data_IF_575197843946
#
_entry.id   IF_575197843946
#
_cell.length_a   1.000
_cell.length_b   1.000
_cell.length_c   1.000
_cell.angle_alpha   90.00
_cell.angle_beta   90.00
_cell.angle_gamma   90.00
#
_symmetry.space_group_name_H-M   'P 1'
#
loop_
_entity.id
_entity.type
_entity.pdbx_description
1 polymer ?
#
# COMPACT_ATOMS: atom_id res chain seq x y z
N UNK A 1 0.43 0.61 -21.71
CA UNK A 1 1.57 0.24 -21.42
C UNK A 1 1.72 0.78 -20.29
N UNK A 2 2.73 0.12 -19.43
CA UNK A 2 3.05 1.04 -18.34
C UNK A 2 3.63 1.59 -18.23
N UNK A 3 3.87 3.16 -17.22
CA UNK A 3 4.80 4.49 -17.42
C UNK A 3 5.72 4.43 -17.41
N UNK A 4 6.98 5.57 -17.27
CA UNK A 4 8.12 5.15 -17.09
C UNK A 4 8.52 5.03 -15.71
N UNK A 5 7.42 5.31 -14.95
CA UNK A 5 7.75 4.78 -13.31
C UNK A 5 7.77 3.59 -13.24
N UNK A 6 7.15 2.53 -13.94
CA UNK A 6 6.22 1.24 -13.76
C UNK A 6 7.72 0.23 -14.59
N UNK A 7 8.78 0.84 -14.88
CA UNK A 7 9.73 -0.28 -15.30
C UNK A 7 10.73 -1.09 -14.27
N UNK A 8 11.26 -1.89 -15.26
CA UNK A 8 11.78 -2.79 -13.87
C UNK A 8 13.32 -1.81 -13.37
N UNK A 9 13.81 -1.04 -14.22
CA UNK A 9 14.70 -0.84 -13.18
C UNK A 9 14.19 0.12 -12.36
N UNK A 10 13.28 1.36 -12.62
CA UNK A 10 12.67 2.02 -11.33
C UNK A 10 12.19 1.08 -10.46
N UNK A 11 11.63 -0.08 -10.58
CA UNK A 11 10.79 -1.32 -9.57
C UNK A 11 12.24 -1.64 -8.52
N UNK A 12 12.87 -1.96 -9.22
CA UNK A 12 14.56 -2.89 -8.76
C UNK A 12 15.26 -1.75 -7.67
N UNK A 13 14.83 -0.46 -7.66
CA UNK A 13 15.96 0.54 -6.95
C UNK A 13 14.98 1.27 -6.23
N UNK A 14 13.51 1.15 -6.26
CA UNK A 14 12.30 1.64 -5.36
C UNK A 14 12.83 1.86 -4.17
N UNK A 15 12.84 0.51 -3.47
CA UNK A 15 13.31 0.07 -2.01
C UNK A 15 14.22 0.28 -1.02
N UNK A 16 15.57 0.39 -1.67
CA UNK A 16 16.66 0.94 -1.74
C UNK A 16 16.79 2.09 -1.21
N UNK A 17 16.40 3.37 -2.24
CA UNK A 17 15.76 4.70 -2.47
C UNK A 17 14.63 5.46 -0.99
N UNK A 18 13.98 4.09 -0.66
CA UNK A 18 13.00 4.35 -0.01
C UNK A 18 13.51 4.43 1.69
N UNK A 19 14.80 3.57 1.60
CA UNK A 19 15.30 3.37 3.15
C UNK A 19 15.71 4.64 3.76
N UNK A 20 16.32 5.12 2.88
CA UNK A 20 16.71 6.64 2.80
C UNK A 20 16.00 7.61 3.54
N UNK A 21 16.85 7.70 4.96
CA UNK A 21 15.68 8.59 5.98
C UNK A 21 15.57 10.19 5.63
N UNK A 22 16.40 10.65 4.71
CA UNK A 22 16.07 12.36 3.88
C UNK A 22 15.44 12.10 3.29
N UNK A 23 15.50 10.81 2.55
CA UNK A 23 14.28 10.85 1.14
C UNK A 23 12.91 10.92 1.14
N UNK A 24 12.60 10.11 3.08
CA UNK A 24 11.40 9.61 3.67
C UNK A 24 10.70 10.92 4.23
N UNK A 25 11.61 11.33 4.41
CA UNK A 25 11.23 12.90 5.64
C UNK A 25 10.70 13.68 4.36
N UNK A 26 11.20 13.97 3.64
CA UNK A 26 11.03 14.62 2.11
C UNK A 26 9.48 14.27 1.16
N UNK A 27 9.57 13.13 1.30
CA UNK A 27 7.76 12.53 0.97
C UNK A 27 7.35 12.79 1.72
N UNK A 28 7.49 12.47 3.10
CA UNK A 28 6.41 12.04 4.14
C UNK A 28 5.67 13.94 4.34
N UNK A 29 6.82 14.89 4.31
CA UNK A 29 6.04 16.03 4.27
C UNK A 29 5.10 16.27 3.08
N UNK A 30 6.09 15.81 2.35
CA UNK A 30 4.83 16.59 0.38
C UNK A 30 3.86 15.87 0.60
N UNK A 31 3.65 14.31 1.37
CA UNK A 31 2.73 13.73 1.31
C UNK A 31 1.26 14.47 2.37
N UNK A 32 1.71 15.06 3.75
CA UNK A 32 1.19 15.53 4.57
C UNK A 32 0.85 16.83 3.64
N UNK A 33 1.51 17.50 3.78
CA UNK A 33 0.95 18.68 2.60
C UNK A 33 0.17 18.68 1.73
N UNK A 34 -0.22 17.48 0.77
CA UNK A 34 -1.04 17.34 0.21
C UNK A 34 -2.36 16.78 0.47
N UNK A 35 -2.32 15.80 1.77
CA UNK A 35 -3.42 15.59 2.64
C UNK A 35 -4.30 17.11 3.40
N UNK A 36 -3.23 17.59 3.83
CA UNK A 36 -3.69 18.68 4.61
C UNK A 36 -4.33 19.90 3.85
N UNK A 37 -4.30 19.92 2.27
CA UNK A 37 -4.64 21.18 1.56
C UNK A 37 -6.11 19.79 1.05
N UNK A 38 -6.64 19.06 0.95
CA UNK A 38 -7.89 18.47 0.30
C UNK A 38 -9.29 18.94 1.08
N UNK A 39 -9.84 19.79 0.57
CA UNK A 39 -11.48 20.35 1.34
C UNK A 39 -11.58 18.91 1.13
N UNK A 40 -12.07 18.17 0.21
CA UNK A 40 -13.36 17.16 0.68
C UNK A 40 -12.73 16.08 1.29
N UNK A 41 -11.36 16.19 1.47
CA UNK A 41 -10.60 14.59 1.64
C UNK A 41 -9.70 13.93 0.80
N UNK A 42 -9.48 12.80 1.14
CA UNK A 42 -8.63 12.40 -0.19
C UNK A 42 -8.54 10.86 0.67
N UNK A 43 -7.99 10.00 -0.56
CA UNK A 43 -7.86 8.45 -0.32
C UNK A 43 -6.30 8.47 -0.75
N UNK A 44 -5.40 8.18 0.70
CA UNK A 44 -3.95 7.79 0.36
C UNK A 44 -3.28 6.37 0.27
N UNK A 45 -2.71 5.94 -0.01
CA UNK A 45 -2.35 4.45 -0.48
C UNK A 45 -0.89 4.66 -0.28
N UNK A 46 -0.66 3.77 0.61
CA UNK A 46 1.05 2.86 0.80
C UNK A 46 1.29 2.26 1.77
N UNK A 47 2.37 2.04 2.60
CA UNK A 47 3.08 0.94 2.96
C UNK A 47 3.03 1.70 4.67
N UNK A 48 3.07 2.69 4.80
CA UNK A 48 3.27 3.02 6.28
C UNK A 48 2.11 4.43 6.45
N UNK A 49 1.59 4.84 5.65
CA UNK A 49 0.41 6.09 5.69
C UNK A 49 0.23 5.92 7.23
N UNK A 50 -0.85 5.07 7.76
CA UNK A 50 -1.89 4.87 8.91
C UNK A 50 -0.61 4.99 10.23
N UNK A 51 0.43 4.76 9.98
CA UNK A 51 1.25 4.81 11.17
C UNK A 51 2.10 6.11 11.27
N UNK A 52 3.03 6.41 10.07
CA UNK A 52 3.99 7.28 10.40
C UNK A 52 3.15 8.27 9.05
N UNK A 53 2.58 7.90 8.18
CA UNK A 53 2.32 9.74 7.93
C UNK A 53 1.17 10.24 7.99
N UNK A 54 -0.08 9.76 8.04
CA UNK A 54 -1.35 10.66 8.49
C UNK A 54 -1.90 9.44 9.76
N UNK A 55 -1.01 9.39 10.95
CA UNK A 55 -1.25 8.68 12.21
C UNK A 55 -2.61 8.92 12.92
N UNK A 56 -3.19 9.95 12.54
CA UNK A 56 -4.54 10.97 13.24
C UNK A 56 -5.59 10.38 11.69
N UNK A 57 -5.36 10.11 10.25
CA UNK A 57 -6.17 9.68 9.76
C UNK A 57 -8.18 8.85 10.28
N UNK A 58 -8.84 9.32 9.39
CA UNK A 58 -9.65 9.28 10.15
C UNK A 58 -10.45 7.74 9.93
N UNK A 59 -9.86 7.07 8.52
CA UNK A 59 -10.35 5.50 8.32
C UNK A 59 -8.84 5.05 8.07
N UNK A 60 -7.89 3.66 8.55
CA UNK A 60 -7.18 3.64 8.17
C UNK A 60 -7.83 2.22 7.89
N UNK A 61 -7.06 1.26 6.75
CA UNK A 61 -7.53 -0.23 6.19
C UNK A 61 -6.13 -0.35 5.97
N UNK A 62 -5.94 -1.75 6.71
CA UNK A 62 -4.95 -2.61 5.71
C UNK A 62 -5.24 -3.74 4.91
N UNK A 63 -4.82 -3.92 3.44
CA UNK A 63 -5.38 -4.94 2.96
C UNK A 63 -3.98 -5.59 3.02
N UNK A 64 -4.73 -7.24 3.26
CA UNK A 64 -3.54 -8.11 3.14
C UNK A 64 -4.24 -9.63 2.10
N UNK A 65 -3.54 -10.45 1.75
CA UNK A 65 -3.70 -11.46 1.22
C UNK A 65 -2.27 -12.14 1.08
N UNK A 66 -3.06 -13.59 0.50
CA UNK A 66 -1.95 -14.92 0.00
C UNK A 66 -0.88 -14.21 -0.50
N UNK A 67 0.30 -14.77 -0.47
CA UNK A 67 1.37 -14.26 -1.56
C UNK A 67 1.39 -14.79 -2.74
N UNK A 68 0.39 -16.42 -2.56
CA UNK A 68 -0.22 -16.94 -3.62
C UNK A 68 -1.20 -15.90 -4.74
N UNK A 69 -2.02 -15.46 -3.81
CA UNK A 69 -3.09 -14.69 -4.72
C UNK A 69 -2.34 -13.37 -4.93
N UNK A 70 -1.72 -12.87 -4.66
CA UNK A 70 -0.87 -11.80 -4.54
C UNK A 70 0.15 -11.93 -6.15
N UNK A 71 0.46 -13.06 -6.36
CA UNK A 71 1.59 -13.64 -7.46
C UNK A 71 0.18 -13.68 -8.02
N UNK A 72 -0.53 -14.40 -8.37
CA UNK A 72 -1.25 -14.42 -9.57
C UNK A 72 -2.17 -13.42 -9.85
N UNK A 73 -2.19 -12.43 -9.08
CA UNK A 73 -3.08 -11.38 -9.58
C UNK A 73 -2.40 -10.52 -10.60
N UNK A 74 -0.58 -10.71 -9.64
CA UNK A 74 0.41 -9.56 -10.42
C UNK A 74 0.98 -10.28 -11.85
N UNK A 75 0.76 -11.73 -11.73
CA UNK A 75 1.35 -12.36 -13.05
C UNK A 75 0.52 -12.09 -14.13
N UNK A 76 -0.70 -11.87 -13.83
CA UNK A 76 -1.83 -11.76 -14.62
C UNK A 76 -1.68 -9.86 -15.52
N UNK A 77 -1.40 -8.99 -14.27
CA UNK A 77 -1.31 -7.77 -14.93
C UNK A 77 0.32 -7.97 -15.85
N UNK A 78 1.44 -8.80 -15.57
CA UNK A 78 2.35 -8.96 -16.20
C UNK A 78 2.09 -10.07 -17.73
N UNK A 79 1.09 -10.33 -18.23
CA UNK A 79 0.55 -11.11 -19.42
C UNK A 79 1.31 -12.44 -19.11
N UNK A 80 1.00 -12.85 -17.96
CA UNK A 80 1.86 -14.52 -17.79
C UNK A 80 3.27 -14.43 -17.45
N UNK A 81 4.18 -13.56 -16.57
CA UNK A 81 5.03 -13.94 -15.81
C UNK A 81 4.50 -14.56 -15.24
N UNK A 82 5.87 -15.71 -15.17
CA UNK A 82 6.27 -16.85 -14.36
C UNK A 82 5.70 -16.53 -12.69
N UNK A 83 4.78 -17.71 -12.20
CA UNK A 83 4.36 -17.14 -11.13
C UNK A 83 5.39 -17.46 -9.64
N UNK A 84 6.16 -18.36 -9.71
CA UNK A 84 7.17 -18.54 -8.83
C UNK A 84 8.19 -17.22 -8.90
N UNK A 85 8.90 -17.20 -10.26
CA UNK A 85 8.99 -15.63 -9.94
C UNK A 85 8.93 -14.43 -9.22
N UNK A 86 7.47 -14.56 -9.97
CA UNK A 86 6.61 -13.40 -9.63
C UNK A 86 6.62 -13.19 -7.93
N UNK A 87 6.32 -14.44 -7.33
CA UNK A 87 5.81 -14.88 -5.77
C UNK A 87 6.93 -14.36 -4.93
N UNK A 88 8.37 -14.93 -5.28
CA UNK A 88 9.70 -14.81 -4.68
C UNK A 88 10.10 -13.44 -4.62
N UNK A 89 9.97 -12.60 -6.16
CA UNK A 89 10.11 -11.60 -5.52
C UNK A 89 9.44 -10.15 -5.31
N UNK A 90 8.04 -10.73 -4.75
CA UNK A 90 7.03 -10.17 -3.61
C UNK A 90 7.08 -10.65 -2.44
N UNK A 91 7.64 -11.72 -2.02
CA UNK A 91 8.35 -12.09 -0.68
C UNK A 91 9.64 -11.12 -0.07
N UNK A 92 10.42 -11.36 -1.07
CA UNK A 92 11.71 -10.15 -0.44
C UNK A 92 11.08 -9.43 -0.81
N UNK A 93 10.50 -8.45 -1.80
CA UNK A 93 9.87 -7.15 -1.50
C UNK A 93 9.33 -6.71 -0.35
N UNK A 94 8.64 -7.59 0.24
CA UNK A 94 7.86 -7.30 1.56
C UNK A 94 8.77 -7.54 2.61
N UNK A 95 9.31 -8.36 2.68
CA UNK A 95 10.24 -8.31 3.57
C UNK A 95 11.28 -7.23 4.19
N UNK A 96 11.80 -7.04 2.27
CA UNK A 96 12.49 -5.40 2.98
C UNK A 96 12.04 -4.37 3.13
N UNK A 97 10.38 -4.42 3.15
CA UNK A 97 10.09 -3.14 3.40
C UNK A 97 9.33 -2.95 4.57
N UNK A 98 9.19 -4.01 5.48
CA UNK A 98 9.12 -4.34 6.59
C UNK A 98 10.50 -4.55 7.15
N UNK A 99 11.18 -5.10 7.12
CA UNK A 99 12.37 -4.81 7.48
C UNK A 99 13.33 -3.76 7.87
N UNK A 100 12.50 -2.19 7.52
CA UNK A 100 12.83 -1.01 7.58
C UNK A 100 13.24 -0.16 8.67
N UNK A 101 14.30 0.04 9.08
CA UNK A 101 14.54 0.94 10.32
C UNK A 101 13.34 1.98 10.23
N UNK A 102 13.68 2.73 9.37
CA UNK A 102 12.57 3.85 9.27
C UNK A 102 11.50 3.87 8.68
N UNK A 103 10.09 4.14 9.07
CA UNK A 103 8.91 3.47 9.06
C UNK A 103 8.64 2.45 8.05
N UNK A 104 8.83 1.44 8.80
CA UNK A 104 8.52 -0.19 8.31
C UNK A 104 7.20 -0.04 7.35
N UNK A 105 7.05 -1.23 6.53
CA UNK A 105 5.36 -1.78 6.71
C UNK A 105 5.02 -2.39 7.71
N UNK A 106 3.97 -1.70 8.56
CA UNK A 106 3.11 -2.23 9.54
C UNK A 106 1.34 -1.83 9.88
N UNK A 107 0.90 -2.68 10.23
CA UNK A 107 -0.58 -2.46 10.39
C UNK A 107 -0.82 -0.96 12.01
N UNK A 108 -1.26 -0.50 11.52
CA UNK A 108 -1.53 0.29 12.50
C UNK A 108 -2.13 -0.13 13.80
N UNK A 109 -2.17 0.05 15.09
CA UNK A 109 -3.16 -0.58 16.15
C UNK A 109 -5.33 -0.30 15.68
N UNK A 110 -5.12 0.83 15.41
CA UNK A 110 -6.23 0.96 14.98
C UNK A 110 -7.00 1.07 13.70
N UNK A 111 -6.05 -0.03 12.64
CA UNK A 111 -6.51 0.15 11.25
C UNK A 111 -7.46 -1.61 11.08
N UNK A 112 -8.41 -1.42 10.60
CA UNK A 112 -9.71 -2.42 9.72
C UNK A 112 -8.82 -2.93 9.04
N UNK A 113 -8.02 -4.30 9.69
CA UNK A 113 -7.58 -5.25 8.58
C UNK A 113 -8.33 -5.73 7.63
N UNK A 114 -8.69 -6.11 6.15
CA UNK A 114 -8.92 -6.47 5.23
C UNK A 114 -8.28 -7.70 4.52
N UNK A 115 -8.90 -8.99 4.67
CA UNK A 115 -8.01 -9.98 3.97
C UNK A 115 -8.46 -10.17 2.98
N UNK A 116 -7.76 -9.67 1.64
CA UNK A 116 -8.19 -10.10 0.60
C UNK A 116 -8.10 -11.25 -0.68
N UNK A 117 -7.86 -12.19 0.02
CA UNK A 117 -7.04 -13.70 -0.33
C UNK A 117 -8.32 -14.05 -1.07
N UNK A 118 -9.24 -14.42 -1.01
CA UNK A 118 -10.45 -14.95 -1.61
C UNK A 118 -11.26 -13.70 -2.37
N UNK A 119 -11.11 -12.74 -2.25
CA UNK A 119 -11.83 -11.56 -2.25
C UNK A 119 -12.02 -11.10 -4.03
N UNK A 120 -12.53 -11.08 -5.05
CA UNK A 120 -12.61 -10.09 -6.15
C UNK A 120 -12.89 -8.81 -5.83
N UNK A 121 -11.95 -8.01 -6.80
CA UNK A 121 -11.87 -6.76 -6.81
C UNK A 121 -13.13 -6.01 -6.51
N UNK A 122 -14.13 -6.12 -7.12
CA UNK A 122 -15.78 -5.70 -6.78
C UNK A 122 -16.48 -5.82 -5.25
N UNK A 123 -15.83 -6.79 -4.80
CA UNK A 123 -15.76 -7.41 -2.84
C UNK A 123 -15.00 -5.90 -2.41
N UNK A 124 -13.67 -6.29 -2.95
CA UNK A 124 -12.70 -5.27 -1.86
C UNK A 124 -13.33 -4.35 -1.97
N UNK A 125 -13.70 -3.82 -3.26
CA UNK A 125 -14.32 -2.31 -3.45
C UNK A 125 -15.52 -2.00 -2.40
N UNK A 126 -16.97 -2.81 -2.20
CA UNK A 126 -17.76 -3.23 -1.50
C UNK A 126 -17.57 -2.83 -0.10
N UNK A 127 -16.25 -3.53 0.30
CA UNK A 127 -16.12 -3.54 1.82
C UNK A 127 -15.16 -2.20 2.02
N UNK A 128 -14.29 -1.70 1.08
CA UNK A 128 -14.20 -0.48 1.23
C UNK A 128 -14.92 0.74 1.34
N UNK A 129 -15.58 0.33 0.91
CA UNK A 129 -16.64 1.72 0.68
C UNK A 129 -17.64 1.78 1.78
N UNK A 130 -18.25 0.35 2.24
CA UNK A 130 -19.05 -0.08 3.23
C UNK A 130 -18.02 0.63 4.54
N UNK A 131 -17.04 0.49 4.61
CA UNK A 131 -16.05 0.91 6.08
C UNK A 131 -16.29 2.64 6.20
N UNK A 132 -15.83 3.05 4.56
CA UNK A 132 -16.02 4.52 4.64
C UNK A 132 -17.36 5.27 4.75
N UNK A 133 -18.70 4.69 4.27
CA UNK A 133 -20.17 4.53 4.73
C UNK A 133 -20.08 4.55 6.45
N UNK A 134 -19.49 3.85 6.91
CA UNK A 134 -19.66 3.37 8.48
C UNK A 134 -19.13 4.36 9.26
N UNK A 135 -17.89 4.79 9.29
CA UNK A 135 -17.06 6.14 9.43
C UNK A 135 -17.99 6.94 9.59
N UNK A 136 -18.40 7.46 8.22
CA UNK A 136 -18.89 8.77 8.29
C UNK A 136 -20.33 8.77 8.60
N UNK A 137 -20.88 7.78 9.20
CA UNK A 137 -22.20 7.67 9.64
C UNK A 137 -21.89 8.10 11.44
N UNK A 138 -20.87 7.31 11.64
CA UNK A 138 -20.30 7.03 13.63
C UNK A 138 -20.21 8.65 13.57
N UNK A 139 -19.63 9.47 13.29
CA UNK A 139 -19.39 10.69 12.97
C UNK A 139 -20.86 11.60 13.79
#
# INVERSE_FOLDING_TARGET
MAGPIRGQDVTSKVSAVSAVPEVRDRITELQRSIAGSAAAGIVVEGRDIGTTVLPDADLKIFLTASAEARAARRSGELKGADLNTTREALIKRDAADAGRKTSPLAKAGDAVEVDTTELTLQQVIECVVTLVGEKRAGK
#
